data_IF_956925711919
#
_entry.id   IF_956925711919
#
_cell.length_a   1.000
_cell.length_b   1.000
_cell.length_c   1.000
_cell.angle_alpha   90.00
_cell.angle_beta   90.00
_cell.angle_gamma   90.00
#
_symmetry.space_group_name_H-M   'P 1'
#
loop_
_entity.id
_entity.type
_entity.pdbx_description
1 polymer ?
#
# COMPACT_ATOMS: atom_id res chain seq x y z
N UNK A 1 -45.24 30.28 8.99
CA UNK A 1 -43.70 31.03 8.86
C UNK A 1 -43.00 30.84 9.82
N UNK A 2 -41.69 30.25 9.34
CA UNK A 2 -40.42 30.49 10.12
C UNK A 2 -39.88 29.15 11.00
N UNK A 3 -39.52 27.89 9.82
CA UNK A 3 -38.31 27.76 9.76
C UNK A 3 -37.48 26.74 11.06
N UNK A 4 -37.54 25.27 10.23
CA UNK A 4 -36.92 24.26 10.66
C UNK A 4 -35.68 24.02 9.50
N UNK A 5 -34.85 24.30 9.54
CA UNK A 5 -33.50 23.93 8.99
C UNK A 5 -32.56 23.96 9.66
N UNK A 6 -31.76 23.52 10.49
CA UNK A 6 -30.68 23.03 11.40
C UNK A 6 -30.62 21.78 11.48
N UNK A 7 -30.64 20.48 10.89
CA UNK A 7 -29.59 19.18 11.37
C UNK A 7 -29.71 18.24 9.85
N UNK A 8 -28.27 18.84 9.10
CA UNK A 8 -28.09 17.90 8.30
C UNK A 8 -26.52 18.27 7.55
N UNK A 9 -25.74 18.21 8.72
CA UNK A 9 -24.54 17.95 8.65
C UNK A 9 -23.40 17.10 9.61
N UNK A 10 -23.85 15.56 9.50
CA UNK A 10 -23.48 15.17 10.74
C UNK A 10 -22.90 13.42 10.02
N UNK A 11 -22.51 13.30 8.78
CA UNK A 11 -22.32 11.88 8.06
C UNK A 11 -20.72 11.92 7.36
N UNK A 12 -20.33 13.11 7.38
CA UNK A 12 -19.28 12.72 6.30
C UNK A 12 -17.68 12.79 6.56
N UNK A 13 -17.73 12.49 8.04
CA UNK A 13 -15.96 12.28 8.96
C UNK A 13 -15.76 10.95 8.74
N UNK A 14 -16.50 9.66 8.21
CA UNK A 14 -16.12 8.18 8.63
C UNK A 14 -14.69 7.83 7.44
N UNK A 15 -14.58 8.64 6.39
CA UNK A 15 -13.82 8.07 5.32
C UNK A 15 -12.65 8.80 5.35
N UNK A 16 -12.24 10.04 6.21
CA UNK A 16 -10.99 10.48 6.21
C UNK A 16 -10.36 9.83 6.66
N UNK A 17 -10.33 9.24 8.25
CA UNK A 17 -9.52 8.72 9.36
C UNK A 17 -8.78 7.54 8.80
N UNK A 18 -9.40 6.43 8.09
CA UNK A 18 -8.48 5.66 7.90
C UNK A 18 -7.01 5.83 6.64
N UNK A 19 -7.56 6.91 5.82
CA UNK A 19 -6.13 7.20 4.47
C UNK A 19 -5.56 7.78 5.37
N UNK A 20 -5.62 8.53 6.24
CA UNK A 20 -4.41 9.41 7.28
C UNK A 20 -3.34 8.49 8.30
N UNK A 21 -4.14 7.53 8.76
CA UNK A 21 -3.70 5.97 9.44
C UNK A 21 -2.67 5.66 8.37
N UNK A 22 -2.77 5.24 7.43
CA UNK A 22 -2.24 4.50 6.47
C UNK A 22 -1.00 5.34 5.38
N UNK A 23 -1.17 6.42 5.21
CA UNK A 23 0.37 7.63 5.47
C UNK A 23 0.78 7.77 6.34
N UNK A 24 0.65 7.70 7.48
CA UNK A 24 1.52 7.46 8.88
C UNK A 24 2.32 6.20 8.82
N UNK A 25 1.41 5.51 8.88
CA UNK A 25 2.17 3.49 8.66
C UNK A 25 3.51 3.63 7.97
N UNK A 26 2.75 4.20 6.34
CA UNK A 26 4.05 4.12 5.60
C UNK A 26 5.31 5.09 6.06
N UNK A 27 5.01 6.35 6.18
CA UNK A 27 6.06 6.95 6.90
C UNK A 27 6.71 6.41 7.78
N UNK A 28 5.98 5.81 8.60
CA UNK A 28 6.94 5.29 10.17
C UNK A 28 7.53 4.04 9.42
N UNK A 29 7.27 3.36 8.63
CA UNK A 29 8.02 1.76 8.06
C UNK A 29 9.05 2.43 7.51
N UNK A 30 8.84 3.57 6.28
CA UNK A 30 10.03 3.97 5.54
C UNK A 30 10.74 4.77 6.54
N UNK A 31 10.27 5.27 7.52
CA UNK A 31 11.78 5.88 8.68
C UNK A 31 12.57 4.55 9.69
N UNK A 32 12.15 3.07 9.49
CA UNK A 32 12.65 2.16 9.74
C UNK A 32 13.53 1.50 9.30
N UNK A 33 13.13 1.20 8.17
CA UNK A 33 14.15 0.65 7.28
C UNK A 33 14.36 1.08 5.87
N UNK A 34 15.40 1.12 5.57
CA UNK A 34 15.79 1.60 3.91
C UNK A 34 15.19 0.83 2.55
N UNK A 35 14.74 -0.48 3.32
CA UNK A 35 13.94 -1.20 2.43
C UNK A 35 14.79 -1.49 0.92
N UNK A 36 13.95 -2.76 0.43
CA UNK A 36 14.90 -3.77 -0.83
C UNK A 36 13.69 -3.24 -2.06
N UNK A 37 14.26 -2.10 -2.94
CA UNK A 37 13.11 -1.71 -4.08
C UNK A 37 13.54 -2.43 -5.21
N UNK A 38 12.46 -2.64 -6.20
CA UNK A 38 12.48 -3.41 -7.04
C UNK A 38 11.66 -2.91 -7.91
N UNK A 39 12.38 -2.36 -9.02
CA UNK A 39 11.57 -1.04 -9.92
C UNK A 39 11.61 -1.84 -11.67
N UNK A 40 10.42 -1.61 -12.01
CA UNK A 40 9.91 -2.11 -13.15
C UNK A 40 9.07 -1.30 -14.10
N UNK A 41 10.17 -0.14 -14.95
CA UNK A 41 9.83 0.97 -15.29
C UNK A 41 9.04 0.83 -16.72
N UNK A 42 8.65 -0.57 -17.15
CA UNK A 42 8.68 -0.25 -18.58
C UNK A 42 7.04 -1.77 -18.10
N UNK A 43 6.54 -1.61 -16.68
CA UNK A 43 5.10 -2.38 -16.66
C UNK A 43 4.10 -1.01 -16.49
N UNK A 44 3.66 -1.49 -16.89
CA UNK A 44 1.64 -0.80 -17.34
C UNK A 44 1.31 -0.31 -15.89
N UNK A 45 1.40 -1.11 -14.98
CA UNK A 45 0.59 -1.22 -14.21
C UNK A 45 1.44 -0.84 -12.52
N UNK A 46 2.50 -1.53 -12.58
CA UNK A 46 3.26 -1.41 -10.98
C UNK A 46 4.47 -1.09 -11.61
N UNK A 47 4.94 0.04 -11.35
CA UNK A 47 6.61 0.77 -10.90
C UNK A 47 7.13 0.56 -10.49
N UNK A 48 7.37 0.06 -9.17
CA UNK A 48 8.12 -0.23 -8.33
C UNK A 48 7.38 -0.90 -7.32
N UNK A 49 8.35 -1.95 -6.59
CA UNK A 49 7.59 -2.67 -4.99
C UNK A 49 8.77 -2.07 -4.16
N UNK A 50 8.67 -1.71 -2.87
CA UNK A 50 9.73 -1.99 -1.75
C UNK A 50 9.46 -2.64 -0.40
N UNK A 51 10.25 -3.42 -0.60
CA UNK A 51 9.62 -4.06 0.67
C UNK A 51 10.46 -3.92 2.02
N UNK A 52 10.03 -3.75 3.09
CA UNK A 52 10.89 -3.44 4.68
C UNK A 52 10.58 -4.32 5.39
N UNK A 53 11.64 -4.43 6.72
CA UNK A 53 11.37 -5.41 7.63
C UNK A 53 11.50 -3.98 8.49
N UNK A 54 10.52 -4.19 9.81
CA UNK A 54 10.64 -3.56 10.68
C UNK A 54 10.16 -4.06 12.13
N UNK A 55 11.26 -3.96 13.16
CA UNK A 55 10.45 -4.44 14.31
C UNK A 55 10.07 -4.01 15.49
N UNK A 56 8.55 -4.57 15.74
CA UNK A 56 8.02 -3.99 16.44
C UNK A 56 7.59 -4.19 17.62
N UNK A 57 7.69 -4.37 19.08
CA UNK A 57 7.33 -4.95 20.11
C UNK A 57 8.46 -6.42 20.24
N UNK A 58 9.71 -6.48 19.71
CA UNK A 58 10.42 -7.66 19.28
C UNK A 58 10.13 -8.58 18.45
N UNK A 59 8.99 -8.46 17.43
CA UNK A 59 8.54 -9.24 16.15
C UNK A 59 9.22 -8.81 15.38
N UNK A 60 9.76 -8.88 14.17
CA UNK A 60 9.44 -8.52 12.75
C UNK A 60 8.46 -8.78 12.24
N UNK A 61 8.26 -7.42 11.53
CA UNK A 61 6.80 -7.43 10.29
C UNK A 61 7.47 -6.96 9.45
N UNK A 62 6.73 -7.42 8.36
CA UNK A 62 6.94 -7.62 6.47
C UNK A 62 6.00 -6.62 5.93
N UNK A 63 6.40 -5.75 5.17
CA UNK A 63 5.65 -4.51 4.69
C UNK A 63 6.36 -4.80 3.32
N UNK A 64 5.35 -4.43 2.44
CA UNK A 64 5.56 -3.79 0.77
C UNK A 64 4.69 -2.39 0.74
N UNK A 65 5.34 -1.80 0.02
CA UNK A 65 4.94 -0.51 -0.43
C UNK A 65 4.98 -0.80 -1.89
N UNK A 66 4.05 -0.50 -2.50
CA UNK A 66 2.86 -1.05 -4.41
C UNK A 66 3.39 0.50 -4.50
N UNK A 67 3.52 0.96 -5.90
CA UNK A 67 3.83 1.68 -6.71
C UNK A 67 3.05 1.85 -7.67
N UNK A 68 1.71 1.79 -7.63
CA UNK A 68 1.26 1.98 -9.03
C UNK A 68 1.21 3.08 -9.79
N UNK A 69 1.72 2.85 -11.26
CA UNK A 69 1.64 3.72 -12.47
C UNK A 69 0.47 4.93 -12.34
N UNK A 70 0.57 6.37 -12.17
CA UNK A 70 -0.30 7.06 -12.34
C UNK A 70 0.32 8.20 -13.15
N UNK A 71 -0.48 7.97 -14.20
CA UNK A 71 0.38 9.15 -15.09
C UNK A 71 1.45 9.38 -16.11
N UNK A 72 2.17 10.70 -16.07
CA UNK A 72 4.09 10.57 -16.80
C UNK A 72 4.61 10.17 -15.71
N UNK A 73 4.55 10.51 -14.63
CA UNK A 73 5.78 11.45 -14.02
C UNK A 73 5.63 10.52 -12.27
N UNK A 74 4.44 9.81 -12.09
CA UNK A 74 4.26 9.44 -10.95
C UNK A 74 3.99 7.99 -10.76
N UNK A 75 3.56 8.02 -9.18
CA UNK A 75 2.59 7.07 -8.55
C UNK A 75 2.09 6.65 -7.60
N UNK A 76 0.80 5.90 -7.59
CA UNK A 76 0.27 5.93 -6.61
C UNK A 76 0.96 4.77 -5.41
N UNK A 77 1.75 5.49 -4.19
CA UNK A 77 1.92 4.22 -3.58
C UNK A 77 0.98 3.40 -2.29
N UNK A 78 0.74 2.21 -1.88
CA UNK A 78 -0.08 1.84 -1.34
C UNK A 78 0.73 0.43 -0.12
N UNK A 79 0.68 0.72 1.07
CA UNK A 79 1.39 -0.21 2.02
C UNK A 79 0.26 -1.48 2.25
N UNK A 80 1.15 -2.88 2.31
CA UNK A 80 0.93 -4.06 2.33
C UNK A 80 1.80 -4.76 3.52
N UNK A 81 0.79 -5.26 4.85
CA UNK A 81 1.30 -6.26 5.94
C UNK A 81 1.49 -7.86 4.98
N UNK A 82 2.83 -7.89 4.40
CA UNK A 82 2.99 -9.14 3.58
C UNK A 82 3.69 -10.19 4.69
N UNK A 83 4.00 -11.26 4.16
CA UNK A 83 4.60 -12.64 4.84
C UNK A 83 5.98 -12.38 4.53
N UNK A 84 7.00 -13.02 6.04
CA UNK A 84 8.70 -13.22 5.32
C UNK A 84 8.86 -13.67 4.36
N UNK A 85 7.69 -14.93 3.41
CA UNK A 85 8.89 -15.37 1.83
C UNK A 85 8.21 -14.34 1.04
N UNK A 86 7.67 -13.18 1.04
CA UNK A 86 6.74 -12.61 -0.19
C UNK A 86 7.91 -12.20 -0.96
N UNK A 87 8.88 -11.04 -0.24
CA UNK A 87 9.72 -10.33 -1.27
C UNK A 87 10.96 -11.38 -2.40
N UNK A 88 11.05 -12.93 -1.07
CA UNK A 88 11.87 -13.45 -2.20
C UNK A 88 10.89 -14.53 -3.56
N UNK A 89 10.02 -14.26 -3.23
CA UNK A 89 8.73 -14.83 -3.99
C UNK A 89 8.71 -13.66 -5.04
N UNK A 90 8.33 -12.63 -4.95
CA UNK A 90 8.09 -11.28 -5.71
C UNK A 90 9.51 -11.44 -6.73
N UNK A 91 10.96 -11.13 -6.06
CA UNK A 91 12.39 -11.09 -6.27
C UNK A 91 12.45 -11.71 -7.43
N UNK A 92 12.40 -12.73 -7.60
CA UNK A 92 12.41 -13.87 -8.69
C UNK A 92 11.42 -14.32 -9.90
N UNK A 93 10.15 -13.27 -9.64
CA UNK A 93 9.23 -12.87 -10.61
C UNK A 93 8.88 -11.82 -11.09
N UNK A 94 9.17 -10.63 -10.85
CA UNK A 94 8.77 -9.23 -10.96
C UNK A 94 9.72 -8.78 -12.58
N UNK A 95 10.63 -9.95 -12.99
CA UNK A 95 11.39 -9.52 -14.11
C UNK A 95 10.75 -9.72 -15.16
N UNK A 96 9.86 -10.81 -15.11
CA UNK A 96 8.61 -11.24 -16.22
C UNK A 96 7.53 -10.19 -16.37
N UNK A 97 6.86 -10.19 -15.03
CA UNK A 97 6.11 -9.69 -15.18
C UNK A 97 5.48 -9.15 -13.63
N UNK A 98 5.89 -7.69 -13.41
CA UNK A 98 6.05 -7.14 -12.40
C UNK A 98 4.25 -7.04 -11.81
N UNK A 99 3.17 -6.33 -12.48
CA UNK A 99 2.07 -7.06 -11.86
C UNK A 99 1.63 -8.55 -11.90
N UNK A 100 2.41 -9.31 -12.49
CA UNK A 100 1.48 -10.60 -12.27
C UNK A 100 2.43 -11.34 -10.71
N UNK A 101 3.62 -11.05 -10.67
CA UNK A 101 4.02 -11.16 -9.24
C UNK A 101 3.62 -10.60 -8.18
N UNK A 102 2.55 -9.19 -8.27
CA UNK A 102 1.85 -8.76 -7.43
C UNK A 102 0.88 -9.11 -7.11
N UNK A 103 0.40 -9.80 -8.39
CA UNK A 103 -1.33 -10.21 -8.23
C UNK A 103 -0.88 -11.54 -7.43
N UNK A 104 0.09 -12.06 -8.12
CA UNK A 104 0.02 -13.67 -6.95
C UNK A 104 0.14 -13.78 -6.09
N UNK A 105 1.82 -12.79 -5.34
CA UNK A 105 2.52 -12.89 -4.04
C UNK A 105 1.83 -11.86 -3.18
N UNK A 106 1.52 -10.48 -3.62
CA UNK A 106 1.18 -9.20 -2.56
C UNK A 106 -0.18 -8.68 -2.54
N UNK A 107 -1.15 -9.28 -3.88
CA UNK A 107 -2.57 -8.90 -3.86
C UNK A 107 -3.22 -9.75 -2.79
N UNK A 108 -2.84 -11.00 -2.40
CA UNK A 108 -3.78 -11.52 -1.27
C UNK A 108 -3.95 -11.03 0.12
N UNK A 109 -2.31 -10.08 0.27
CA UNK A 109 -2.89 -9.49 1.59
C UNK A 109 -3.66 -8.31 1.69
N UNK A 110 -4.05 -7.95 0.85
CA UNK A 110 -4.87 -6.41 0.49
C UNK A 110 -6.17 -6.12 1.77
N UNK A 111 -6.82 -7.22 2.25
CA UNK A 111 -7.20 -6.95 3.54
C UNK A 111 -6.88 -6.56 4.90
N UNK A 112 -6.04 -7.26 5.54
CA UNK A 112 -4.85 -6.57 6.29
C UNK A 112 -4.40 -5.84 6.83
N UNK A 113 -4.20 -4.72 5.97
CA UNK A 113 -4.50 -3.10 6.53
C UNK A 113 -5.34 -2.03 6.00
N UNK A 114 -6.17 -2.80 5.01
CA UNK A 114 -7.52 -1.66 4.82
C UNK A 114 -6.86 -0.69 3.70
N UNK A 115 -5.42 -0.64 3.57
CA UNK A 115 -4.76 -0.01 2.91
C UNK A 115 -4.38 0.41 1.61
N UNK A 116 -4.77 -1.16 1.53
CA UNK A 116 -4.82 -0.93 -0.14
C UNK A 116 -6.17 -0.50 -1.30
N UNK A 117 -5.62 -0.22 -2.21
CA UNK A 117 -6.50 0.25 -3.44
C UNK A 117 -7.77 -0.90 -3.38
N UNK A 118 -9.15 0.09 -3.89
CA UNK A 118 -10.40 -1.26 -4.30
C UNK A 118 -10.02 -2.32 -5.72
N UNK A 119 -9.83 -2.90 -6.19
CA UNK A 119 -9.77 -2.82 -7.29
C UNK A 119 -11.23 -4.23 -7.60
N UNK A 120 -12.36 -3.49 -8.14
CA UNK A 120 -13.48 -4.07 -8.68
C UNK A 120 -13.09 -5.35 -9.79
#
# INVERSE_FOLDING_TARGET
MKTTWMSLLGCLMGFILQAQDCDELMDYVKTQDYGTTYSSPLSDAVSKVTFYEVTIDYRTQYFAIVCFQSGFIGCDEYIYKVGSTTQTHYAVHYLNSAGKAFWKYIRPYHKNLKCSPSFE
#
